data_IF_587101227837
#
_entry.id   IF_587101227837
#
_cell.length_a   1.000
_cell.length_b   1.000
_cell.length_c   1.000
_cell.angle_alpha   90.00
_cell.angle_beta   90.00
_cell.angle_gamma   90.00
#
_symmetry.space_group_name_H-M   'P 1'
#
loop_
_entity.id
_entity.type
_entity.pdbx_description
1 polymer ?
#
# COMPACT_ATOMS: atom_id res chain seq x y z
N UNK A 1 11.41 45.02 40.93
CA UNK A 1 12.15 45.09 41.85
C UNK A 1 13.18 44.76 41.87
N UNK A 2 14.33 44.87 40.90
CA UNK A 2 16.14 43.94 41.94
C UNK A 2 16.12 42.88 41.75
N UNK A 3 17.24 42.39 40.96
CA UNK A 3 18.73 42.75 40.61
C UNK A 3 19.52 41.74 40.02
N UNK A 4 20.33 41.52 39.49
CA UNK A 4 21.43 41.06 38.90
C UNK A 4 22.26 40.39 39.82
N UNK A 5 23.27 39.40 39.56
CA UNK A 5 24.38 39.63 39.59
C UNK A 5 25.05 38.72 38.49
N UNK A 6 26.27 39.09 38.01
CA UNK A 6 26.98 38.68 37.14
C UNK A 6 28.10 38.02 38.61
N UNK A 7 29.16 36.91 37.57
CA UNK A 7 30.11 36.97 38.31
C UNK A 7 31.02 36.62 37.48
N UNK A 8 31.89 37.17 37.57
CA UNK A 8 33.35 37.66 36.39
C UNK A 8 34.50 36.74 37.53
N UNK A 9 34.81 35.67 37.09
CA UNK A 9 36.60 35.31 37.88
C UNK A 9 37.44 35.17 36.56
N UNK A 10 38.36 35.89 36.51
CA UNK A 10 39.94 36.09 36.59
C UNK A 10 40.38 34.67 36.16
N UNK A 11 41.59 35.04 34.96
CA UNK A 11 42.47 34.82 34.19
C UNK A 11 43.63 34.37 35.06
N UNK A 12 44.16 33.32 35.54
CA UNK A 12 45.71 33.01 35.90
C UNK A 12 46.72 32.63 34.80
N UNK A 13 47.48 33.42 34.33
CA UNK A 13 48.33 33.15 33.53
C UNK A 13 49.46 32.05 33.89
N UNK A 14 49.21 30.82 33.85
CA UNK A 14 50.93 30.07 33.98
C UNK A 14 51.92 29.80 32.89
N UNK A 15 53.02 30.28 32.85
CA UNK A 15 53.84 30.47 31.42
C UNK A 15 54.57 28.57 32.16
N UNK A 16 54.35 27.70 31.36
CA UNK A 16 55.63 26.91 31.48
C UNK A 16 56.28 26.32 30.00
N UNK A 17 57.65 26.34 29.82
CA UNK A 17 58.38 25.95 29.29
C UNK A 17 58.02 24.84 28.46
N UNK A 18 58.44 25.19 27.59
CA UNK A 18 58.05 24.02 25.78
C UNK A 18 59.17 21.96 26.14
N UNK A 19 58.43 21.57 25.59
CA UNK A 19 58.62 20.46 25.13
C UNK A 19 58.25 20.06 24.09
N UNK A 20 59.47 20.11 22.98
CA UNK A 20 59.14 19.47 21.42
C UNK A 20 58.90 18.37 21.86
N UNK A 21 57.43 17.45 22.21
CA UNK A 21 57.43 16.37 21.52
C UNK A 21 56.71 15.81 19.92
N UNK A 22 57.58 16.10 19.18
CA UNK A 22 57.08 15.05 18.11
C UNK A 22 55.65 14.78 18.17
N UNK A 23 54.54 15.43 17.97
CA UNK A 23 53.18 14.68 17.70
C UNK A 23 52.88 14.27 16.27
N UNK A 24 53.57 12.21 16.03
CA UNK A 24 52.53 12.16 14.74
C UNK A 24 51.51 12.76 14.93
N UNK A 25 50.94 13.20 13.86
CA UNK A 25 49.67 13.81 13.59
C UNK A 25 48.88 12.43 13.01
N UNK A 26 48.37 11.61 14.11
CA UNK A 26 47.37 10.43 14.03
C UNK A 26 46.71 11.53 12.56
N UNK A 27 46.47 11.08 11.94
CA UNK A 27 45.30 11.40 10.31
C UNK A 27 44.23 10.57 10.73
N UNK A 28 43.31 11.49 11.19
CA UNK A 28 42.25 11.38 11.64
C UNK A 28 41.61 10.71 10.89
N UNK A 29 41.23 9.42 11.27
CA UNK A 29 40.42 8.54 9.93
C UNK A 29 39.19 9.28 10.12
N UNK A 30 38.52 10.00 8.74
CA UNK A 30 37.52 10.24 8.89
C UNK A 30 36.20 9.00 8.68
N UNK A 31 35.19 9.25 9.44
CA UNK A 31 34.25 8.14 10.14
C UNK A 31 33.53 7.80 8.49
N UNK A 32 33.22 6.68 8.39
CA UNK A 32 32.51 6.42 6.51
C UNK A 32 30.85 6.75 7.13
N UNK A 33 29.90 7.57 6.42
CA UNK A 33 28.53 7.85 6.90
C UNK A 33 27.75 7.57 5.58
N UNK A 34 26.70 7.04 5.38
CA UNK A 34 26.04 6.89 4.18
C UNK A 34 24.79 7.39 3.84
N UNK A 35 24.74 8.43 2.66
CA UNK A 35 23.34 8.77 2.56
C UNK A 35 22.71 8.14 1.19
N UNK A 36 21.36 8.27 1.72
CA UNK A 36 20.55 7.93 2.10
C UNK A 36 20.99 6.07 3.45
N UNK A 37 20.28 6.72 4.26
CA UNK A 37 20.22 5.32 5.30
C UNK A 37 19.07 4.56 4.64
N UNK A 38 18.46 4.64 4.16
CA UNK A 38 17.10 3.74 3.64
C UNK A 38 16.87 4.07 1.80
N UNK A 39 16.46 3.32 1.37
CA UNK A 39 16.09 3.68 -0.13
C UNK A 39 14.83 2.56 -0.32
N UNK A 40 13.97 3.31 -1.09
CA UNK A 40 12.66 2.36 -1.40
C UNK A 40 13.22 3.00 -3.46
N UNK A 41 12.81 1.71 -3.99
CA UNK A 41 12.91 1.33 -5.05
C UNK A 41 11.36 0.76 -5.56
N UNK A 42 10.65 0.88 -6.74
CA UNK A 42 10.41 -0.15 -7.55
C UNK A 42 11.60 -1.05 -8.49
N UNK A 43 10.70 -2.55 -9.22
CA UNK A 43 11.76 -3.16 -9.46
C UNK A 43 11.57 -2.72 -10.70
N UNK A 44 13.35 -2.30 -11.62
CA UNK A 44 13.81 -2.35 -12.37
C UNK A 44 14.44 -0.65 -12.13
N UNK A 45 13.83 -0.37 -11.21
CA UNK A 45 14.71 0.92 -11.01
C UNK A 45 16.45 1.11 -10.00
N UNK A 46 16.60 2.26 -10.98
CA UNK A 46 17.81 2.41 -9.95
C UNK A 46 18.07 4.05 -8.75
N UNK A 47 18.88 3.43 -7.94
CA UNK A 47 19.23 4.38 -6.96
C UNK A 47 20.57 4.73 -6.50
N UNK A 48 21.14 5.82 -5.84
CA UNK A 48 22.04 5.94 -5.21
C UNK A 48 22.49 6.17 -4.23
N UNK A 49 23.42 5.44 -3.51
CA UNK A 49 23.73 5.68 -2.31
C UNK A 49 25.57 6.40 -2.07
N UNK A 50 25.46 7.68 -1.81
CA UNK A 50 26.73 8.37 -1.80
C UNK A 50 27.28 7.69 -0.23
N UNK A 51 28.88 7.95 -0.45
CA UNK A 51 29.26 7.75 0.72
C UNK A 51 30.61 8.39 0.93
N UNK A 52 30.87 9.32 2.31
CA UNK A 52 31.47 10.52 2.21
C UNK A 52 33.17 10.11 2.14
N UNK A 53 33.47 8.65 2.03
CA UNK A 53 34.64 8.55 1.35
C UNK A 53 34.68 7.16 1.08
N UNK A 54 36.05 6.87 0.35
CA UNK A 54 36.03 5.93 -0.90
C UNK A 54 35.88 4.43 -0.05
N UNK A 55 34.90 3.69 -0.77
CA UNK A 55 34.38 2.45 -0.43
C UNK A 55 35.33 1.58 -0.79
N UNK A 56 36.01 0.56 0.06
CA UNK A 56 36.48 -0.78 -0.93
C UNK A 56 35.44 -1.49 -1.42
N UNK A 57 34.47 -2.04 -0.45
CA UNK A 57 33.90 -3.06 -0.94
C UNK A 57 32.28 -2.15 -0.64
N UNK A 58 31.63 -2.89 -1.91
CA UNK A 58 29.88 -2.85 -1.87
C UNK A 58 29.28 -4.48 -1.89
N UNK A 59 28.50 -4.84 -1.00
CA UNK A 59 27.44 -5.60 -0.95
C UNK A 59 26.39 -5.60 -0.71
N UNK A 60 25.02 -6.56 -1.40
CA UNK A 60 23.63 -7.17 -0.81
C UNK A 60 23.98 -8.21 0.02
N UNK A 61 23.01 -8.31 0.51
CA UNK A 61 22.72 -9.59 1.48
C UNK A 61 21.64 -10.32 0.72
N UNK A 62 20.50 -10.06 -0.44
CA UNK A 62 20.16 -10.54 -1.34
C UNK A 62 20.07 -9.69 -2.63
N UNK A 63 21.30 -10.33 -3.11
CA UNK A 63 20.76 -10.04 -4.96
C UNK A 63 19.78 -10.39 -5.81
N UNK A 64 19.24 -11.20 -5.40
CA UNK A 64 17.54 -11.63 -6.22
C UNK A 64 16.52 -10.21 -6.08
N UNK A 65 16.77 -9.52 -4.67
CA UNK A 65 15.91 -8.45 -4.39
C UNK A 65 16.59 -6.77 -4.70
N UNK A 66 17.79 -7.18 -4.66
CA UNK A 66 18.64 -5.46 -5.03
C UNK A 66 20.18 -6.26 -5.53
N UNK A 67 20.43 -5.61 -6.49
CA UNK A 67 22.24 -5.54 -6.41
C UNK A 67 23.10 -3.95 -6.31
N UNK A 68 24.02 -4.13 -6.00
CA UNK A 68 24.60 -2.96 -6.18
C UNK A 68 25.96 -2.87 -6.77
N UNK A 69 26.12 -1.91 -7.67
CA UNK A 69 27.88 -1.37 -8.13
C UNK A 69 28.15 -0.23 -7.79
N UNK A 70 28.88 -0.39 -7.25
CA UNK A 70 29.59 1.50 -6.70
C UNK A 70 28.87 2.31 -5.63
N UNK A 71 27.72 1.91 -5.34
CA UNK A 71 26.73 2.61 -4.80
C UNK A 71 25.08 2.68 -5.48
N UNK A 72 25.62 2.61 -6.88
CA UNK A 72 24.40 2.81 -7.77
C UNK A 72 23.41 0.70 -7.14
N UNK A 73 22.54 1.21 -6.80
CA UNK A 73 21.54 -0.14 -6.31
C UNK A 73 20.52 -0.40 -7.70
N UNK A 74 20.47 -1.76 -8.01
CA UNK A 74 19.45 -1.66 -8.95
C UNK A 74 18.43 -2.85 -8.46
N UNK A 75 17.09 -2.36 -8.45
CA UNK A 75 16.20 -3.26 -7.82
C UNK A 75 15.65 -4.19 -9.02
N UNK A 76 15.40 -5.47 -8.28
CA UNK A 76 15.45 -6.73 -9.31
C UNK A 76 13.98 -7.51 -8.94
N UNK A 77 13.68 -7.54 -7.32
CA UNK A 77 12.65 -8.32 -7.02
C UNK A 77 11.60 -7.57 -5.96
N UNK A 78 10.63 -7.59 -6.17
CA UNK A 78 10.24 -7.53 -4.33
C UNK A 78 10.81 -7.61 -3.02
N UNK A 79 10.39 -7.27 -2.49
CA UNK A 79 11.45 -7.24 -0.57
C UNK A 79 12.20 -6.37 -0.10
N UNK A 80 12.85 -7.05 0.65
CA UNK A 80 13.62 -6.39 1.23
C UNK A 80 15.10 -6.71 0.96
N UNK A 81 16.12 -5.97 0.94
CA UNK A 81 17.46 -6.44 1.01
C UNK A 81 18.46 -5.04 1.52
N UNK A 82 19.44 -5.42 2.39
CA UNK A 82 20.33 -4.49 3.00
C UNK A 82 21.72 -4.66 1.91
N UNK A 83 22.01 -3.29 1.64
CA UNK A 83 23.31 -2.87 1.10
C UNK A 83 24.18 -2.33 2.11
N UNK A 84 25.55 -3.04 2.20
CA UNK A 84 26.33 -2.24 2.93
C UNK A 84 27.76 -1.85 2.36
N UNK A 85 28.26 -1.25 3.07
CA UNK A 85 29.79 -0.52 2.67
C UNK A 85 30.96 -0.70 3.23
N UNK A 86 31.73 -0.94 2.80
CA UNK A 86 32.97 -1.11 3.62
C UNK A 86 34.07 -0.27 3.58
N UNK A 87 34.67 0.66 4.58
CA UNK A 87 36.05 1.50 3.97
C UNK A 87 36.50 1.23 5.76
N UNK A 88 37.96 1.56 5.64
CA UNK A 88 38.92 1.58 6.57
C UNK A 88 37.88 1.07 7.75
N UNK A 89 37.80 -0.74 7.60
CA UNK A 89 37.50 -1.59 8.26
C UNK A 89 36.42 -1.24 9.10
N UNK A 90 35.75 -0.37 8.78
CA UNK A 90 33.96 0.11 9.09
C UNK A 90 33.04 -0.19 8.37
N UNK A 91 32.07 -1.01 8.62
CA UNK A 91 30.43 -1.38 7.63
C UNK A 91 29.94 -0.53 8.29
N UNK A 92 29.17 -0.13 7.19
CA UNK A 92 27.91 1.15 7.10
C UNK A 92 26.86 0.51 6.54
N UNK A 93 25.61 0.37 6.56
CA UNK A 93 24.46 -0.83 5.76
C UNK A 93 23.27 0.52 5.45
N UNK A 94 22.32 0.36 4.13
CA UNK A 94 21.54 1.24 3.74
C UNK A 94 20.41 0.24 3.85
N UNK A 95 19.16 0.15 4.07
CA UNK A 95 18.22 -0.78 4.06
C UNK A 95 17.23 -0.31 2.58
N UNK A 96 17.09 -1.13 1.58
CA UNK A 96 16.75 -0.99 0.56
C UNK A 96 15.04 -2.14 0.52
N UNK A 97 14.15 -1.05 -0.07
CA UNK A 97 12.93 -1.48 0.15
C UNK A 97 12.57 -2.25 -1.26
N UNK A 98 12.66 -2.76 -1.71
CA UNK A 98 11.86 -3.03 -3.54
C UNK A 98 10.06 -3.51 -3.59
N UNK A 99 9.73 -2.48 -3.99
CA UNK A 99 8.40 -2.62 -4.30
C UNK A 99 8.35 -3.52 -5.36
N UNK A 100 7.34 -3.80 -5.64
CA UNK A 100 6.75 -4.47 -7.23
C UNK A 100 6.49 -3.25 -7.58
N UNK A 101 6.68 -3.78 -9.14
CA UNK A 101 6.64 -2.22 -10.31
C UNK A 101 5.48 -1.60 -9.98
N UNK A 102 4.43 -0.91 -9.56
CA UNK A 102 3.54 -0.37 -9.18
C UNK A 102 3.73 0.46 -10.98
N UNK A 103 2.73 0.32 -11.79
CA UNK A 103 2.53 0.67 -12.84
C UNK A 103 2.10 2.16 -12.72
N UNK A 104 3.16 3.00 -12.74
CA UNK A 104 3.07 4.41 -12.66
C UNK A 104 1.97 5.04 -13.56
N UNK A 105 1.05 5.27 -13.96
CA UNK A 105 0.37 6.15 -14.14
C UNK A 105 1.12 6.95 -15.90
N UNK A 106 1.10 6.10 -16.96
CA UNK A 106 1.97 6.86 -17.80
C UNK A 106 1.30 6.31 -19.12
N UNK A 107 1.09 4.71 -18.99
CA UNK A 107 0.00 3.92 -19.63
C UNK A 107 -1.42 3.95 -19.41
N UNK A 108 -2.15 4.12 -20.43
CA UNK A 108 -4.05 3.78 -20.61
C UNK A 108 -3.94 2.52 -20.21
N UNK A 109 -4.94 2.62 -18.89
CA UNK A 109 -5.08 1.79 -17.55
C UNK A 109 -6.01 1.12 -18.71
N UNK A 110 -5.93 -0.65 -18.76
CA UNK A 110 -6.68 -1.37 -20.07
C UNK A 110 -7.38 -2.41 -18.18
N UNK A 111 -8.30 -2.89 -18.87
CA UNK A 111 -9.27 -3.72 -17.98
C UNK A 111 -8.94 -5.22 -19.13
N UNK A 112 -7.83 -6.23 -18.47
CA UNK A 112 -7.38 -7.40 -19.60
C UNK A 112 -8.10 -8.63 -18.82
N UNK A 113 -9.64 -8.56 -18.81
CA UNK A 113 -10.31 -10.00 -18.62
C UNK A 113 -11.11 -10.58 -19.98
N UNK A 114 -11.72 -11.69 -19.37
CA UNK A 114 -12.34 -12.20 -20.67
C UNK A 114 -13.92 -12.23 -20.00
N UNK A 115 -14.25 -11.67 -18.63
CA UNK A 115 -15.46 -11.11 -17.77
C UNK A 115 -15.53 -10.34 -16.63
N UNK A 116 -16.13 -9.27 -16.51
CA UNK A 116 -15.99 -8.26 -15.09
C UNK A 116 -17.20 -8.62 -14.49
N UNK A 117 -17.31 -8.17 -12.70
CA UNK A 117 -18.18 -7.95 -12.26
C UNK A 117 -18.08 -6.74 -11.75
N UNK A 118 -18.31 -5.58 -12.19
CA UNK A 118 -18.17 -4.07 -11.34
C UNK A 118 -18.87 -4.40 -10.28
N UNK A 119 -17.70 -3.92 -9.11
CA UNK A 119 -18.59 -3.17 -7.73
C UNK A 119 -17.85 -1.44 -7.92
N UNK A 120 -16.94 -0.81 -8.10
CA UNK A 120 -16.73 0.07 -8.33
C UNK A 120 -15.80 0.37 -9.72
N UNK A 121 -16.66 0.77 -10.56
CA UNK A 121 -16.27 1.44 -12.05
C UNK A 121 -16.86 2.93 -12.43
N UNK A 122 -15.93 3.70 -12.60
CA UNK A 122 -16.81 4.73 -13.54
C UNK A 122 -17.50 4.81 -14.70
N UNK A 123 -18.40 5.65 -15.13
CA UNK A 123 -19.40 5.65 -16.29
C UNK A 123 -18.38 5.19 -17.55
N UNK A 124 -17.39 6.11 -18.15
CA UNK A 124 -16.54 5.90 -19.09
C UNK A 124 -16.39 4.54 -19.40
N UNK A 125 -15.04 4.13 -18.04
CA UNK A 125 -14.42 2.84 -18.39
C UNK A 125 -15.58 1.91 -18.53
N UNK A 126 -16.88 1.83 -17.81
CA UNK A 126 -17.86 1.12 -18.08
C UNK A 126 -18.48 1.16 -19.26
N UNK A 127 -18.93 1.92 -20.09
CA UNK A 127 -19.43 1.88 -21.41
C UNK A 127 -17.98 1.20 -22.20
N UNK A 128 -16.75 1.88 -21.96
CA UNK A 128 -15.49 1.22 -22.84
C UNK A 128 -15.54 -0.85 -22.91
N UNK A 129 -16.01 -0.94 -21.86
CA UNK A 129 -15.72 -2.09 -21.34
C UNK A 129 -17.23 -3.18 -20.98
N UNK A 130 -18.46 -2.52 -21.49
CA UNK A 130 -19.51 -2.84 -21.73
C UNK A 130 -19.91 -4.62 -21.95
N UNK A 131 -19.23 -4.42 -23.12
CA UNK A 131 -19.14 -5.98 -23.29
C UNK A 131 -19.04 -7.34 -22.74
N UNK A 132 -17.74 -6.67 -21.80
CA UNK A 132 -17.19 -7.79 -20.59
C UNK A 132 -18.06 -8.25 -19.18
N UNK A 133 -18.95 -7.41 -18.98
CA UNK A 133 -19.60 -7.14 -18.09
C UNK A 133 -20.97 -8.11 -17.92
N UNK A 134 -20.74 -9.08 -17.04
CA UNK A 134 -21.25 -10.21 -16.88
C UNK A 134 -22.36 -10.17 -16.05
N UNK A 135 -22.25 -9.35 -15.22
CA UNK A 135 -23.47 -9.07 -13.43
C UNK A 135 -22.95 -7.40 -13.30
N UNK A 136 -23.71 -6.72 -12.58
CA UNK A 136 -23.47 -5.21 -12.32
C UNK A 136 -23.66 -5.22 -10.21
N UNK A 137 -22.75 -4.90 -9.86
CA UNK A 137 -22.37 -4.71 -8.33
C UNK A 137 -22.68 -2.93 -8.09
N UNK A 138 -22.18 -2.21 -8.67
CA UNK A 138 -21.97 -0.99 -8.88
C UNK A 138 -23.62 -1.07 -7.80
N UNK A 139 -23.22 0.02 -6.88
CA UNK A 139 -24.18 1.00 -6.19
C UNK A 139 -24.97 2.08 -7.25
N UNK A 140 -26.39 1.83 -6.85
CA UNK A 140 -27.38 2.28 -7.24
C UNK A 140 -28.71 2.97 -6.55
N UNK A 141 -29.00 3.76 -6.98
CA UNK A 141 -29.96 4.44 -5.49
C UNK A 141 -31.56 2.92 -5.23
N UNK A 142 -31.58 1.98 -6.16
CA UNK A 142 -32.47 1.30 -5.92
C UNK A 142 -32.33 0.23 -5.53
N UNK A 143 -31.20 -0.61 -5.97
CA UNK A 143 -31.10 -2.20 -6.27
C UNK A 143 -29.62 -2.76 -5.25
N UNK A 144 -29.15 -1.76 -5.46
CA UNK A 144 -27.03 -1.93 -4.69
C UNK A 144 -26.85 -0.85 -4.19
N UNK A 145 -26.60 -1.08 -3.23
CA UNK A 145 -26.26 0.16 -1.96
C UNK A 145 -24.74 -0.08 -1.48
N UNK A 146 -24.04 1.01 -1.43
CA UNK A 146 -22.84 1.09 -0.46
C UNK A 146 -23.58 1.48 0.70
N UNK A 147 -23.58 0.92 1.98
CA UNK A 147 -23.78 1.83 3.52
C UNK A 147 -22.23 1.85 4.01
N UNK A 148 -22.52 2.56 4.98
CA UNK A 148 -21.57 2.87 6.14
C UNK A 148 -22.28 2.14 7.19
N UNK A 149 -21.22 1.36 7.75
CA UNK A 149 -21.60 0.64 9.16
C UNK A 149 -22.25 1.55 10.40
N UNK A 150 -23.23 1.11 11.23
CA UNK A 150 -23.22 2.07 12.47
C UNK A 150 -23.91 3.50 12.15
N UNK A 151 -24.95 3.30 11.32
CA UNK A 151 -25.39 4.67 10.86
C UNK A 151 -25.01 5.40 10.27
N UNK A 152 -24.16 5.26 9.34
CA UNK A 152 -23.23 6.14 8.40
C UNK A 152 -22.32 6.57 8.97
N UNK A 153 -21.58 6.67 10.62
CA UNK A 153 -21.09 7.33 11.55
C UNK A 153 -19.52 6.38 11.76
N UNK A 154 -19.51 5.30 10.80
CA UNK A 154 -17.46 5.05 10.79
C UNK A 154 -16.61 5.34 9.91
N UNK A 155 -17.38 5.87 8.61
CA UNK A 155 -16.45 6.62 7.82
C UNK A 155 -17.10 8.04 7.16
N UNK A 156 -16.25 8.98 7.33
CA UNK A 156 -16.98 10.24 5.97
C UNK A 156 -16.57 9.86 4.79
N UNK A 157 -17.85 9.61 3.59
CA UNK A 157 -18.06 9.00 2.54
C UNK A 157 -18.02 9.98 1.81
N UNK A 158 -17.04 10.26 0.30
CA UNK A 158 -17.80 11.23 -0.93
C UNK A 158 -16.99 10.81 -1.94
N UNK A 159 -17.08 11.54 -2.54
CA UNK A 159 -16.58 11.49 -4.32
C UNK A 159 -14.81 12.05 -3.99
N UNK A 160 -14.22 11.63 -3.99
CA UNK A 160 -12.88 11.70 -4.48
C UNK A 160 -12.29 12.91 -5.78
N UNK A 161 -11.57 14.18 -5.67
CA UNK A 161 -11.42 14.90 -6.51
C UNK A 161 -10.36 14.62 -7.59
N UNK A 162 -9.96 15.14 -8.66
CA UNK A 162 -8.84 14.54 -9.96
C UNK A 162 -9.02 13.47 -10.53
N UNK A 163 -8.01 12.65 -10.91
CA UNK A 163 -7.92 11.67 -12.02
C UNK A 163 -8.53 10.44 -11.12
N UNK A 164 -9.10 9.55 -11.26
CA UNK A 164 -9.55 8.52 -10.62
C UNK A 164 -8.31 6.83 -11.97
N UNK A 165 -8.19 5.68 -10.90
CA UNK A 165 -7.65 5.02 -11.57
C UNK A 165 -7.24 4.97 -13.09
N UNK A 166 -8.12 5.36 -14.01
CA UNK A 166 -8.39 4.91 -15.34
C UNK A 166 -7.67 6.15 -15.88
N UNK A 167 -7.46 7.32 -15.58
CA UNK A 167 -7.25 8.32 -15.83
C UNK A 167 -8.53 9.41 -16.43
N UNK A 168 -9.84 9.02 -15.74
CA UNK A 168 -10.91 9.80 -16.38
C UNK A 168 -11.14 11.25 -14.81
N UNK A 169 -12.10 11.96 -15.18
CA UNK A 169 -12.17 12.79 -14.29
C UNK A 169 -13.40 12.64 -13.55
N UNK A 170 -14.17 11.28 -13.84
CA UNK A 170 -15.36 11.23 -12.98
C UNK A 170 -15.19 10.83 -11.63
N UNK A 171 -14.38 11.13 -10.83
CA UNK A 171 -13.58 10.95 -9.45
C UNK A 171 -13.48 9.69 -9.08
N UNK A 172 -13.78 9.41 -7.82
CA UNK A 172 -13.54 7.66 -6.97
C UNK A 172 -13.98 8.11 -6.12
N UNK A 173 -14.30 6.95 -5.31
CA UNK A 173 -14.98 6.87 -3.90
C UNK A 173 -13.62 7.15 -3.10
N UNK A 174 -14.21 8.10 -1.88
CA UNK A 174 -13.11 8.60 -1.30
C UNK A 174 -13.48 8.05 0.55
N UNK A 175 -12.95 7.57 0.46
CA UNK A 175 -13.84 7.43 2.75
C UNK A 175 -11.99 7.89 3.46
N UNK A 176 -12.82 8.29 5.08
CA UNK A 176 -11.90 8.82 5.50
C UNK A 176 -12.46 8.03 7.00
N UNK A 177 -11.43 7.45 7.83
CA UNK A 177 -11.87 6.31 9.14
C UNK A 177 -12.35 7.89 9.90
N UNK A 178 -13.44 7.53 10.70
CA UNK A 178 -14.08 8.17 11.43
C UNK A 178 -13.75 7.69 13.20
N UNK A 179 -13.99 6.09 12.74
CA UNK A 179 -13.44 5.33 14.09
C UNK A 179 -14.38 5.41 15.38
N UNK A 180 -15.40 5.89 15.59
CA UNK A 180 -16.17 6.33 16.85
C UNK A 180 -16.39 5.06 17.40
N UNK A 181 -16.31 4.03 16.85
CA UNK A 181 -16.38 2.53 18.00
C UNK A 181 -14.94 2.26 17.63
N UNK A 182 -13.75 2.47 17.65
CA UNK A 182 -12.36 1.70 17.97
C UNK A 182 -12.25 1.38 16.07
N UNK A 183 -13.14 1.57 15.29
CA UNK A 183 -13.02 0.81 13.81
C UNK A 183 -14.16 1.47 12.64
N UNK A 184 -13.85 1.40 11.82
CA UNK A 184 -14.54 1.85 10.48
C UNK A 184 -15.12 0.90 9.60
N UNK A 185 -16.42 0.61 8.85
CA UNK A 185 -16.89 -0.46 7.76
C UNK A 185 -17.77 0.17 7.14
N UNK A 186 -17.97 -0.73 6.27
CA UNK A 186 -19.01 -0.48 5.10
C UNK A 186 -19.17 -1.63 3.88
N UNK A 187 -19.78 -1.37 2.94
CA UNK A 187 -20.29 -2.84 2.82
C UNK A 187 -21.00 -2.21 1.08
N UNK A 188 -21.15 -3.64 0.11
CA UNK A 188 -21.86 -3.21 -0.71
C UNK A 188 -22.89 -4.46 -0.78
N UNK A 189 -23.78 -4.12 -0.64
CA UNK A 189 -24.95 -5.06 -0.64
C UNK A 189 -25.87 -5.15 -1.99
N UNK A 190 -26.04 -6.80 -2.23
CA UNK A 190 -26.72 -6.94 -3.59
C UNK A 190 -28.13 -7.20 -2.98
N UNK A 191 -29.04 -6.24 -3.49
CA UNK A 191 -30.66 -6.13 -2.98
C UNK A 191 -31.56 -6.58 -4.07
N UNK A 192 -31.08 -6.68 -5.44
CA UNK A 192 -32.18 -7.05 -6.05
C UNK A 192 -32.00 -8.47 -7.15
N UNK A 193 -32.97 -8.90 -7.55
CA UNK A 193 -33.18 -10.45 -8.24
C UNK A 193 -31.37 -10.41 -9.34
N UNK A 194 -31.82 -10.04 -10.04
CA UNK A 194 -30.72 -9.40 -11.10
C UNK A 194 -29.16 -9.74 -10.40
N UNK A 195 -28.71 -8.66 -9.31
CA UNK A 195 -27.46 -8.83 -8.67
C UNK A 195 -27.26 -9.81 -7.90
N UNK A 196 -28.66 -10.65 -7.18
CA UNK A 196 -28.41 -11.91 -6.52
C UNK A 196 -28.11 -13.11 -7.68
N UNK A 197 -28.83 -12.93 -8.91
CA UNK A 197 -28.84 -13.95 -10.17
C UNK A 197 -26.98 -13.95 -10.34
N UNK A 198 -26.42 -12.73 -10.51
CA UNK A 198 -24.91 -12.39 -10.78
C UNK A 198 -24.00 -13.22 -9.89
N UNK A 199 -24.38 -12.77 -8.29
CA UNK A 199 -23.50 -13.38 -7.49
C UNK A 199 -24.01 -14.50 -7.61
N UNK A 200 -24.66 -15.31 -7.55
CA UNK A 200 -24.83 -16.81 -7.31
C UNK A 200 -24.10 -17.02 -8.51
N UNK A 201 -24.29 -17.01 -9.73
CA UNK A 201 -23.46 -17.33 -11.14
C UNK A 201 -21.97 -16.91 -11.07
N UNK A 202 -21.39 -15.99 -10.04
CA UNK A 202 -19.78 -15.58 -9.99
C UNK A 202 -19.27 -16.95 -8.60
N UNK A 203 -20.00 -17.22 -7.86
CA UNK A 203 -20.22 -17.83 -6.73
C UNK A 203 -19.99 -19.45 -7.37
N UNK A 204 -20.59 -19.70 -8.46
CA UNK A 204 -20.65 -20.65 -8.96
C UNK A 204 -19.26 -21.46 -9.63
N UNK A 205 -18.73 -20.31 -10.77
CA UNK A 205 -18.03 -20.27 -11.26
C UNK A 205 -16.38 -19.99 -10.54
N UNK A 206 -16.75 -19.40 -9.41
CA UNK A 206 -15.36 -19.58 -8.74
C UNK A 206 -15.14 -20.88 -7.88
N UNK A 207 -16.08 -21.41 -8.07
CA UNK A 207 -16.21 -22.78 -7.25
C UNK A 207 -15.52 -23.81 -8.32
N UNK A 208 -15.92 -23.72 -9.16
CA UNK A 208 -15.79 -24.33 -10.47
C UNK A 208 -14.40 -24.21 -11.16
N UNK A 209 -13.52 -23.20 -11.46
CA UNK A 209 -12.61 -22.91 -11.75
C UNK A 209 -11.65 -21.94 -11.28
N UNK A 210 -11.71 -21.86 -9.80
CA UNK A 210 -10.85 -20.66 -8.87
C UNK A 210 -9.73 -20.32 -9.47
N UNK A 211 -8.86 -20.62 -9.89
CA UNK A 211 -7.80 -20.10 -10.09
C UNK A 211 -8.44 -19.28 -11.40
N UNK A 212 -9.20 -19.07 -12.10
CA UNK A 212 -9.30 -18.29 -12.97
C UNK A 212 -10.06 -16.85 -12.94
N UNK A 213 -10.45 -16.58 -11.52
CA UNK A 213 -11.15 -15.53 -10.84
C UNK A 213 -10.01 -14.70 -9.77
N UNK A 214 -10.56 -13.92 -10.07
CA UNK A 214 -9.47 -12.45 -8.92
C UNK A 214 -10.46 -11.63 -8.74
N UNK A 215 -10.20 -10.60 -7.87
CA UNK A 215 -10.80 -9.33 -7.36
C UNK A 215 -9.63 -8.28 -7.38
N UNK A 216 -9.54 -7.71 -8.68
CA UNK A 216 -8.72 -6.42 -8.72
C UNK A 216 -9.49 -5.26 -8.10
N UNK A 217 -8.49 -4.50 -6.91
CA UNK A 217 -9.07 -3.43 -6.75
C UNK A 217 -7.66 -2.17 -6.86
N UNK A 218 -7.92 -1.09 -7.21
CA UNK A 218 -7.36 0.30 -6.92
C UNK A 218 -7.56 0.92 -5.49
N UNK A 219 -6.53 1.21 -5.23
CA UNK A 219 -6.44 2.30 -4.00
C UNK A 219 -5.16 3.09 -4.03
N UNK A 220 -5.63 4.31 -3.07
CA UNK A 220 -4.93 5.62 -3.19
C UNK A 220 -4.95 6.11 -1.85
N UNK A 221 -3.70 6.63 -0.90
CA UNK A 221 -4.03 7.34 0.09
C UNK A 221 -3.06 7.98 0.26
N UNK A 222 -3.01 9.01 1.18
CA UNK A 222 -1.81 10.51 1.52
C UNK A 222 -1.60 10.06 2.86
N UNK A 223 -1.74 9.29 4.19
CA UNK A 223 -1.68 8.41 5.23
C UNK A 223 -1.72 7.37 5.05
N UNK A 224 -1.55 6.37 6.38
CA UNK A 224 -1.29 5.52 6.81
C UNK A 224 -2.52 5.08 7.64
N UNK A 225 -2.73 3.89 6.75
CA UNK A 225 -3.89 2.65 7.64
C UNK A 225 -3.67 1.63 7.05
N UNK A 226 -4.06 0.78 7.68
CA UNK A 226 -4.79 -0.76 7.37
C UNK A 226 -6.43 -0.99 7.22
N UNK A 227 -6.62 -1.60 6.08
CA UNK A 227 -7.92 -2.02 5.54
C UNK A 227 -7.64 -3.96 6.03
N UNK A 228 -9.29 -4.04 6.16
CA UNK A 228 -9.12 -5.35 6.08
C UNK A 228 -10.57 -5.20 4.89
N UNK A 229 -10.16 -6.64 3.77
CA UNK A 229 -11.62 -6.46 2.73
C UNK A 229 -12.20 -7.99 3.50
N UNK A 230 -13.68 -8.23 2.66
CA UNK A 230 -14.17 -9.42 3.00
C UNK A 230 -15.25 -9.40 1.58
N UNK A 231 -14.79 -10.84 0.87
CA UNK A 231 -15.57 -11.14 -0.33
C UNK A 231 -16.70 -12.08 0.25
N UNK A 232 -18.03 -11.47 -0.22
CA UNK A 232 -19.08 -12.61 0.11
C UNK A 232 -19.72 -13.04 1.53
N UNK A 233 -20.16 -11.38 2.02
CA UNK A 233 -20.16 -11.58 3.01
C UNK A 233 -18.75 -11.39 4.12
N UNK A 234 -19.25 -10.71 5.45
CA UNK A 234 -18.09 -10.62 6.40
C UNK A 234 -18.32 -11.57 7.58
N UNK A 235 -17.52 -13.03 6.52
CA UNK A 235 -17.18 -14.17 7.10
C UNK A 235 -15.59 -14.91 7.64
N UNK A 236 -15.82 -15.89 8.25
CA UNK A 236 -14.21 -16.60 8.20
C UNK A 236 -13.77 -17.39 6.97
N UNK A 237 -12.62 -16.82 6.83
CA UNK A 237 -11.92 -17.83 5.43
C UNK A 237 -12.49 -16.52 4.32
N UNK A 238 -12.71 -15.98 4.53
CA UNK A 238 -12.75 -14.61 3.30
C UNK A 238 -12.19 -13.34 3.37
N UNK A 239 -11.19 -13.18 3.79
CA UNK A 239 -10.80 -11.82 4.69
C UNK A 239 -9.22 -12.03 4.06
N UNK A 240 -8.77 -10.63 3.59
CA UNK A 240 -7.42 -10.50 3.45
C UNK A 240 -7.40 -8.75 3.71
N UNK A 241 -6.31 -8.69 4.42
CA UNK A 241 -5.60 -7.04 4.51
C UNK A 241 -4.78 -6.56 3.41
N UNK A 242 -4.92 -4.95 3.52
CA UNK A 242 -4.19 -4.24 2.58
C UNK A 242 -3.02 -2.91 3.89
N UNK A 243 -2.02 -3.70 3.69
CA UNK A 243 -1.23 -2.56 4.72
C UNK A 243 -0.41 -3.19 5.40
N UNK A 244 0.20 -2.45 6.44
CA UNK A 244 1.50 -3.17 7.26
C UNK A 244 1.04 -4.21 8.33
N UNK A 245 -0.23 -4.30 8.83
CA UNK A 245 -0.90 -4.90 9.56
C UNK A 245 -2.34 -6.27 9.62
N UNK A 246 -3.00 -7.28 10.04
CA UNK A 246 -4.03 -7.01 9.93
C UNK A 246 -4.73 -6.48 10.66
N UNK A 247 -6.22 -6.15 10.67
CA UNK A 247 -6.65 -5.98 11.38
C UNK A 247 -7.51 -6.87 12.54
N UNK A 248 -8.35 -7.68 12.02
CA UNK A 248 -8.76 -9.02 12.70
C UNK A 248 -8.16 -10.05 12.47
N UNK A 249 -8.29 -10.28 11.52
CA UNK A 249 -8.00 -11.84 11.04
C UNK A 249 -7.99 -11.91 8.67
N UNK A 250 -7.47 -12.95 8.35
CA UNK A 250 -6.69 -12.69 7.19
C UNK A 250 -5.06 -12.37 6.89
N UNK A 251 -4.76 -12.89 5.75
CA UNK A 251 -3.35 -12.82 5.64
C UNK A 251 -3.40 -11.22 5.20
N UNK A 252 -1.87 -10.45 5.05
CA UNK A 252 -1.45 -9.42 4.63
C UNK A 252 -1.03 -9.27 3.31
N UNK A 253 -1.79 -9.20 2.45
CA UNK A 253 -1.78 -9.38 0.80
C UNK A 253 -0.70 -8.94 0.40
N UNK A 254 -0.63 -6.98 1.24
CA UNK A 254 0.35 -6.28 0.44
C UNK A 254 0.63 -4.88 1.58
N UNK A 255 1.13 -4.39 1.02
CA UNK A 255 1.25 -2.47 1.62
C UNK A 255 1.14 -1.80 0.17
N UNK A 256 1.35 0.12 0.31
CA UNK A 256 1.44 0.23 -0.64
C UNK A 256 1.92 2.18 -0.03
N UNK A 257 2.55 2.37 -0.88
CA UNK A 257 2.95 3.68 -0.74
C UNK A 257 1.75 5.05 -0.12
N UNK A 258 1.75 5.80 0.76
CA UNK A 258 0.85 6.67 0.59
C UNK A 258 1.51 7.82 0.21
N UNK A 259 1.80 8.08 -1.12
CA UNK A 259 2.51 9.02 -2.00
C UNK A 259 0.73 10.14 -2.44
N UNK A 260 -0.25 9.37 -2.38
CA UNK A 260 -1.38 9.47 -3.15
C UNK A 260 -1.53 9.74 -4.53
N UNK A 261 -0.48 8.45 -4.96
CA UNK A 261 -1.13 7.83 -6.20
C UNK A 261 -1.59 6.55 -6.19
N UNK A 262 -2.36 6.11 -6.89
CA UNK A 262 -2.67 4.63 -7.61
C UNK A 262 -1.67 3.42 -7.54
N UNK A 263 -2.24 2.30 -6.92
CA UNK A 263 -2.10 1.07 -6.50
C UNK A 263 -2.96 -0.03 -6.86
N UNK A 264 -2.64 -1.10 -7.54
CA UNK A 264 -3.56 -1.82 -7.66
C UNK A 264 -3.14 -3.35 -6.94
N UNK A 265 -4.38 -4.13 -7.25
CA UNK A 265 -3.78 -5.58 -6.27
C UNK A 265 -5.09 -6.42 -6.74
N UNK A 266 -4.63 -7.40 -7.36
CA UNK A 266 -5.09 -8.64 -7.89
C UNK A 266 -5.23 -9.57 -7.19
N UNK A 267 -6.21 -10.08 -6.11
CA UNK A 267 -6.49 -10.80 -5.14
C UNK A 267 -6.78 -12.52 -5.89
N UNK A 268 -6.20 -13.81 -5.93
CA UNK A 268 -6.65 -14.71 -6.22
C UNK A 268 -7.92 -14.74 -5.14
N UNK A 269 -9.08 -15.43 -5.97
CA UNK A 269 -10.67 -15.77 -5.42
C UNK A 269 -10.39 -17.43 -5.13
N UNK A 270 -8.87 -18.28 -5.55
CA UNK A 270 -8.81 -19.64 -5.16
C UNK A 270 -8.83 -19.65 -3.76
N UNK A 271 -8.42 -18.61 -2.90
CA UNK A 271 -8.02 -18.98 -1.36
C UNK A 271 -8.96 -19.11 -0.59
N UNK A 272 -9.83 -18.27 -1.51
CA UNK A 272 -11.81 -18.21 -0.78
C UNK A 272 -12.45 -19.19 -1.20
N UNK A 273 -12.09 -20.03 -2.01
CA UNK A 273 -13.06 -20.82 -3.13
C UNK A 273 -14.32 -21.68 -2.15
N UNK A 274 -13.55 -22.00 -0.87
CA UNK A 274 -14.31 -23.42 -0.54
C UNK A 274 -15.47 -22.55 0.34
N UNK A 275 -14.76 -21.49 1.41
CA UNK A 275 -15.64 -20.41 1.86
C UNK A 275 -16.57 -19.78 1.22
N UNK A 276 -16.90 -19.56 0.17
CA UNK A 276 -17.91 -18.78 -0.94
C UNK A 276 -18.58 -19.60 -1.46
N UNK A 277 -18.53 -21.30 -1.61
CA UNK A 277 -18.71 -22.28 -1.98
C UNK A 277 -20.19 -22.16 -0.86
N UNK A 278 -19.71 -22.21 0.22
CA UNK A 278 -20.51 -22.82 1.56
C UNK A 278 -21.49 -21.30 1.68
N UNK A 279 -21.44 -20.41 1.22
CA UNK A 279 -22.32 -18.84 1.40
C UNK A 279 -23.64 -19.22 0.61
N UNK A 280 -24.57 -18.49 1.07
CA UNK A 280 -26.10 -18.21 1.01
C UNK A 280 -26.49 -16.86 0.46
N UNK A 281 -26.53 -17.25 -0.75
CA UNK A 281 -26.51 -16.15 -1.52
C UNK A 281 -28.09 -15.28 -1.33
N UNK A 282 -28.07 -14.19 -0.89
CA UNK A 282 -29.74 -13.56 -0.37
C UNK A 282 -29.56 -12.21 -0.96
N UNK A 283 -30.87 -11.50 -0.61
CA UNK A 283 -30.84 -10.12 -1.32
C UNK A 283 -30.12 -8.85 0.22
N UNK A 284 -29.70 -9.61 0.83
CA UNK A 284 -28.85 -9.00 2.12
C UNK A 284 -27.16 -9.47 1.77
N UNK A 285 -26.88 -10.17 1.21
CA UNK A 285 -25.40 -10.39 0.68
C UNK A 285 -24.82 -9.04 0.66
N UNK A 286 -23.51 -9.07 1.35
CA UNK A 286 -22.68 -7.85 0.79
C UNK A 286 -21.28 -8.47 -0.02
N UNK A 287 -21.02 -8.27 -1.27
CA UNK A 287 -20.29 -8.74 -2.12
C UNK A 287 -18.88 -8.27 -2.11
N UNK A 288 -18.56 -7.12 -1.47
CA UNK A 288 -17.30 -6.99 -0.65
C UNK A 288 -17.72 -5.96 -0.09
N UNK A 289 -17.23 -6.22 1.33
CA UNK A 289 -17.09 -5.16 2.47
C UNK A 289 -15.55 -5.23 2.97
N UNK A 290 -15.31 -4.12 3.78
CA UNK A 290 -14.51 -3.49 4.31
C UNK A 290 -14.18 -3.05 5.79
N UNK A 291 -13.02 -3.16 6.42
CA UNK A 291 -12.90 -2.65 7.82
C UNK A 291 -11.87 -1.57 7.79
N UNK A 292 -11.85 -0.90 8.09
CA UNK A 292 -10.20 -0.03 8.76
C UNK A 292 -10.13 0.02 10.23
N UNK A 293 -8.78 0.15 10.82
CA UNK A 293 -8.44 -0.01 12.05
C UNK A 293 -8.98 1.58 12.41
N UNK A 294 -8.71 1.70 13.50
CA UNK A 294 -8.89 3.50 14.18
C UNK A 294 -8.00 4.17 14.59
N UNK A 295 -7.37 4.28 13.15
CA UNK A 295 -6.68 5.72 12.75
C UNK A 295 -7.46 6.17 12.51
N UNK A 296 -7.84 7.43 13.15
CA UNK A 296 -8.91 8.49 12.62
C UNK A 296 -8.25 9.78 11.40
N UNK A 297 -8.88 9.36 10.42
CA UNK A 297 -8.37 10.51 9.55
C UNK A 297 -7.67 9.62 8.86
N UNK A 298 -7.57 8.50 8.56
CA UNK A 298 -6.89 7.92 7.85
C UNK A 298 -7.70 7.44 6.56
N UNK A 299 -7.00 7.47 5.17
CA UNK A 299 -7.71 7.80 4.08
C UNK A 299 -7.92 6.16 2.95
N UNK A 300 -9.01 5.87 3.06
CA UNK A 300 -9.34 4.51 1.73
C UNK A 300 -9.77 4.98 0.58
N UNK A 301 -9.18 5.51 -0.14
CA UNK A 301 -9.94 5.80 -1.72
C UNK A 301 -9.76 4.96 -2.18
N UNK A 302 -10.88 4.57 -3.25
CA UNK A 302 -11.12 3.05 -4.02
C UNK A 302 -11.46 3.56 -5.42
N UNK A 303 -10.88 2.25 -6.17
CA UNK A 303 -11.74 2.87 -7.47
C UNK A 303 -11.07 1.54 -8.60
N UNK A 304 -11.71 1.44 -9.36
CA UNK A 304 -11.58 0.00 -10.48
C UNK A 304 -11.27 -1.15 -10.16
N UNK A 305 -13.19 -1.52 -8.73
CA UNK A 305 -12.94 -2.62 -8.11
C UNK A 305 -14.04 -3.62 -8.80
N UNK A 306 -13.66 -4.41 -9.01
CA UNK A 306 -13.85 -5.63 -10.23
C UNK A 306 -13.71 -7.12 -9.76
N UNK A 307 -15.17 -8.07 -9.89
CA UNK A 307 -14.61 -9.06 -10.00
C UNK A 307 -13.87 -9.33 -11.54
N UNK A 308 -13.17 -10.22 -11.89
CA UNK A 308 -12.87 -10.79 -13.65
C UNK A 308 -12.33 -12.44 -13.49
N UNK A 309 -12.45 -12.58 -14.69
CA UNK A 309 -12.48 -14.12 -14.85
C UNK A 309 -10.94 -13.36 -16.06
N UNK A 310 -9.93 -14.17 -16.06
CA UNK A 310 -8.21 -13.99 -16.69
C UNK A 310 -8.90 -14.50 -17.87
N UNK A 311 -8.21 -13.93 -18.62
CA UNK A 311 -8.31 -14.28 -20.38
C UNK A 311 -7.65 -15.69 -20.35
#
# INVERSE_FOLDING_TARGET
>A
MKANKFFAIALAALTMVGFNSCKDKEKEVEALTLTPTSLTLKVGETGTITANITVETWASNNEAVATVDKGVVTAVAEGNAIISATANGTTKTCVVLVEKAGQQGGDEKTIEAKRIWPVILDGVTSEKYASLIAGDFRPNDVDNNLYIWAAGETYSAGEGTGKNFFGNTEGYMALTVAAPQGWSGAGFNVANAESVAAAKALQTAIAAEPDKYFLHLAIKATNAGNHQFYVFNNAEGRSFNIGTAAIEKGEVIGDFPRDGEWYEFDVPMAQFATAIAGETIGNDLNILCFLSGNTVGAQLNLDAVYFYEKK
#
